data_IF_089008452901
#
_entry.id   IF_089008452901
#
_cell.length_a   1.000
_cell.length_b   1.000
_cell.length_c   1.000
_cell.angle_alpha   90.00
_cell.angle_beta   90.00
_cell.angle_gamma   90.00
#
_symmetry.space_group_name_H-M   'P 1'
#
loop_
_entity.id
_entity.type
_entity.pdbx_description
1 polymer ?
#
# COMPACT_ATOMS: atom_id res chain seq x y z
N UNK A 1 -28.10 -16.66 29.77
CA UNK A 1 -27.40 -16.74 30.00
C UNK A 1 -26.23 -17.54 28.31
N UNK A 2 -25.74 -15.89 27.90
CA UNK A 2 -25.59 -16.45 26.06
C UNK A 2 -24.36 -15.64 26.08
N UNK A 3 -23.66 -14.60 27.02
CA UNK A 3 -23.04 -13.92 27.33
C UNK A 3 -21.42 -13.70 27.19
N UNK A 4 -21.04 -14.51 28.00
CA UNK A 4 -19.56 -14.34 28.18
C UNK A 4 -19.07 -15.62 27.15
N UNK A 5 -19.53 -16.38 26.48
CA UNK A 5 -19.11 -17.41 24.89
C UNK A 5 -18.92 -16.03 23.69
N UNK A 6 -19.84 -15.27 23.68
CA UNK A 6 -20.00 -14.50 22.70
C UNK A 6 -18.84 -13.30 22.30
N UNK A 7 -18.52 -12.84 23.79
CA UNK A 7 -17.64 -11.82 23.97
C UNK A 7 -15.82 -12.43 23.52
N UNK A 8 -16.04 -13.88 23.64
CA UNK A 8 -14.30 -14.31 23.57
C UNK A 8 -14.33 -14.50 22.00
N UNK A 9 -15.65 -15.26 21.42
CA UNK A 9 -15.72 -14.94 20.06
C UNK A 9 -14.95 -13.45 19.27
N UNK A 10 -15.52 -12.39 19.44
CA UNK A 10 -15.24 -11.43 19.08
C UNK A 10 -13.71 -10.74 19.73
N UNK A 11 -13.35 -11.11 20.58
CA UNK A 11 -12.29 -10.74 21.40
C UNK A 11 -10.94 -11.61 20.18
N UNK A 12 -11.51 -12.92 19.72
CA UNK A 12 -10.53 -13.74 19.23
C UNK A 12 -10.51 -12.99 17.71
N UNK A 13 -11.11 -12.51 17.19
CA UNK A 13 -11.63 -11.86 15.99
C UNK A 13 -10.85 -10.56 15.70
N UNK A 14 -10.68 -9.99 16.57
CA UNK A 14 -9.95 -8.88 16.67
C UNK A 14 -8.13 -9.25 16.70
N UNK A 15 -8.01 -10.42 17.17
CA UNK A 15 -6.24 -10.91 17.37
C UNK A 15 -5.73 -11.44 15.93
N UNK A 16 -7.21 -11.37 15.36
CA UNK A 16 -6.34 -12.16 13.92
C UNK A 16 -6.44 -11.15 13.23
N UNK A 17 -6.54 -9.86 13.05
CA UNK A 17 -6.72 -8.97 12.10
C UNK A 17 -5.13 -7.93 12.37
N UNK A 18 -4.78 -8.42 13.38
CA UNK A 18 -3.36 -7.77 14.08
C UNK A 18 -2.17 -8.11 13.44
N UNK A 19 -1.91 -9.19 12.08
CA UNK A 19 -0.83 -9.79 11.20
C UNK A 19 0.04 -8.69 10.92
N UNK A 20 1.25 -8.24 11.30
CA UNK A 20 2.03 -7.07 10.93
C UNK A 20 2.33 -7.05 9.37
N UNK A 21 2.65 -6.10 8.95
CA UNK A 21 3.25 -5.64 7.52
C UNK A 21 4.53 -6.14 7.08
N UNK A 22 4.30 -7.28 5.98
CA UNK A 22 5.15 -7.86 5.84
C UNK A 22 6.52 -7.03 5.40
N UNK A 23 7.58 -7.39 5.87
CA UNK A 23 9.04 -6.81 5.91
C UNK A 23 9.89 -6.91 4.80
N UNK A 24 9.67 -8.03 4.12
CA UNK A 24 10.50 -8.65 3.45
C UNK A 24 9.75 -9.01 1.81
N UNK A 25 10.02 -7.74 1.14
CA UNK A 25 9.90 -7.64 0.22
C UNK A 25 10.47 -8.28 -1.29
N UNK A 26 9.83 -9.70 -1.98
CA UNK A 26 10.32 -10.22 -3.13
C UNK A 26 9.96 -9.14 -4.31
N UNK A 27 10.72 -9.62 -5.66
CA UNK A 27 11.02 -9.20 -6.69
C UNK A 27 9.27 -9.26 -7.22
N UNK A 28 8.61 -10.04 -7.01
CA UNK A 28 6.85 -10.23 -7.44
C UNK A 28 6.52 -9.46 -6.01
N UNK A 29 6.76 -8.96 -5.61
CA UNK A 29 5.72 -8.11 -4.37
C UNK A 29 5.93 -6.57 -4.84
N UNK A 30 7.26 -6.43 -5.13
CA UNK A 30 7.81 -5.28 -5.79
C UNK A 30 6.75 -5.12 -7.63
N UNK A 31 6.73 -6.05 -8.09
CA UNK A 31 5.89 -6.14 -9.17
C UNK A 31 4.87 -5.85 -9.33
N UNK A 32 3.76 -6.39 -8.33
CA UNK A 32 2.60 -6.63 -7.53
C UNK A 32 2.39 -4.72 -7.70
N UNK A 33 3.06 -4.06 -6.33
CA UNK A 33 3.08 -2.65 -5.77
C UNK A 33 2.56 -2.16 -7.26
N UNK A 34 4.16 -1.93 -8.22
CA UNK A 34 3.90 -1.02 -9.67
C UNK A 34 2.63 -1.45 -10.46
N UNK A 35 2.42 -2.68 -10.59
CA UNK A 35 1.43 -2.70 -11.40
C UNK A 35 0.17 -2.03 -11.03
N UNK A 36 -0.12 -2.30 -9.64
CA UNK A 36 -1.43 -1.61 -9.06
C UNK A 36 -1.41 0.12 -9.12
N UNK A 37 -0.55 0.45 -8.88
CA UNK A 37 0.25 2.02 -9.25
C UNK A 37 -0.49 2.53 -10.27
N UNK A 38 0.54 1.62 -11.47
CA UNK A 38 0.25 2.06 -12.73
C UNK A 38 -0.90 1.93 -13.07
N UNK A 39 -2.09 0.90 -12.81
CA UNK A 39 -3.52 1.19 -12.75
C UNK A 39 -4.20 2.16 -12.25
N UNK A 40 -3.90 2.49 -11.16
CA UNK A 40 -4.51 3.51 -10.23
C UNK A 40 -4.79 4.71 -10.89
N UNK A 41 -3.30 5.21 -11.16
CA UNK A 41 -2.75 6.24 -11.88
C UNK A 41 -3.57 6.34 -13.51
N UNK A 42 -3.28 5.53 -14.56
CA UNK A 42 -4.60 5.17 -15.00
C UNK A 42 -6.04 5.45 -14.91
N UNK A 43 -6.45 4.75 -14.33
CA UNK A 43 -7.71 4.96 -13.76
C UNK A 43 -8.01 6.33 -13.32
N UNK A 44 -7.17 6.83 -12.77
CA UNK A 44 -7.26 8.40 -12.16
C UNK A 44 -7.33 9.47 -13.41
N UNK A 45 -6.46 9.20 -13.90
CA UNK A 45 -6.66 9.76 -15.24
C UNK A 45 -7.38 9.74 -16.44
N UNK A 46 -7.85 8.52 -16.34
CA UNK A 46 -9.21 8.77 -17.23
C UNK A 46 -10.60 8.60 -16.67
N UNK A 47 -10.41 9.21 -15.16
CA UNK A 47 -12.00 9.61 -14.90
C UNK A 47 -11.42 11.49 -14.12
N UNK A 48 -10.03 11.79 -14.42
CA UNK A 48 -10.15 13.40 -13.73
C UNK A 48 -10.81 14.20 -15.34
N UNK A 49 -12.44 14.39 -14.69
CA UNK A 49 -13.33 15.01 -15.25
C UNK A 49 -12.36 16.69 -14.67
N UNK A 50 -11.59 17.88 -15.62
CA UNK A 50 -11.56 19.29 -15.29
C UNK A 50 -11.49 19.49 -13.94
N UNK A 51 -12.36 19.13 -13.23
CA UNK A 51 -12.53 19.93 -11.94
C UNK A 51 -11.94 19.08 -10.99
N UNK A 52 -11.72 17.90 -11.09
CA UNK A 52 -10.17 17.52 -9.84
C UNK A 52 -9.26 17.00 -10.47
N UNK A 53 -8.48 17.73 -9.73
CA UNK A 53 -6.75 17.62 -9.68
C UNK A 53 -6.21 15.76 -9.16
N UNK A 54 -5.65 15.45 -10.03
CA UNK A 54 -5.42 13.87 -9.88
C UNK A 54 -4.52 13.45 -8.71
N UNK A 55 -5.09 12.50 -8.23
CA UNK A 55 -4.19 12.08 -7.18
C UNK A 55 -2.94 11.93 -7.57
N UNK A 56 -1.44 12.12 -6.37
CA UNK A 56 -0.47 11.84 -6.04
C UNK A 56 0.36 10.73 -6.34
N UNK A 57 0.87 10.40 -7.13
CA UNK A 57 1.74 9.18 -7.43
C UNK A 57 2.42 8.63 -5.66
N UNK A 58 2.60 8.90 -5.21
CA UNK A 58 2.72 8.77 -3.85
C UNK A 58 1.05 8.17 -3.30
N UNK A 59 0.16 8.42 -3.48
CA UNK A 59 -0.80 8.20 -2.76
C UNK A 59 -1.56 6.83 -3.72
N UNK A 60 -1.34 6.83 -4.26
CA UNK A 60 -1.06 5.95 -4.97
C UNK A 60 -0.28 4.34 -4.92
N UNK A 61 0.95 4.98 -4.42
CA UNK A 61 2.02 3.66 -4.23
C UNK A 61 1.52 3.49 -2.30
N UNK A 62 1.09 4.29 -1.75
CA UNK A 62 0.91 4.17 -0.05
C UNK A 62 -0.24 3.42 -0.03
N UNK A 63 -1.31 3.73 -1.09
CA UNK A 63 -2.87 2.34 -1.01
C UNK A 63 -2.20 1.33 -1.82
N UNK A 64 -1.34 1.16 -2.79
CA UNK A 64 -0.81 -0.20 -2.96
C UNK A 64 -0.18 -0.87 -2.00
N UNK A 65 0.73 -0.34 -0.73
CA UNK A 65 1.23 -0.90 0.20
C UNK A 65 0.20 -1.43 1.19
N UNK A 66 -0.94 -0.68 1.25
CA UNK A 66 -2.24 -1.17 2.15
C UNK A 66 -2.75 -1.94 1.90
N UNK A 67 -3.48 -2.10 0.32
CA UNK A 67 -3.95 -3.09 0.16
C UNK A 67 -3.02 -4.85 0.33
N UNK A 68 -1.34 -4.60 0.17
CA UNK A 68 -0.76 -5.98 -0.11
C UNK A 68 -0.57 -5.82 1.55
N UNK A 69 -0.67 -5.14 2.32
CA UNK A 69 0.08 -5.14 3.64
C UNK A 69 1.50 -5.42 3.66
N UNK A 70 1.83 -4.60 2.79
CA UNK A 70 3.26 -4.21 2.70
C UNK A 70 4.20 -3.12 3.75
N UNK A 71 4.84 -2.80 4.16
CA UNK A 71 5.18 -2.00 5.07
C UNK A 71 6.59 -0.85 3.94
N UNK A 72 5.98 0.18 3.38
CA UNK A 72 6.01 1.48 2.91
C UNK A 72 7.47 1.40 2.47
N UNK A 73 8.71 1.33 3.67
CA UNK A 73 9.87 1.72 3.93
C UNK A 73 10.53 0.11 2.97
N UNK A 74 10.20 -0.81 3.66
CA UNK A 74 10.67 -2.09 2.97
C UNK A 74 10.64 -2.05 1.25
N UNK A 75 9.10 -1.46 0.96
CA UNK A 75 8.91 -1.55 -0.41
C UNK A 75 10.09 -0.19 -1.06
N UNK A 76 10.36 0.96 -0.76
CA UNK A 76 11.07 1.83 -0.95
C UNK A 76 12.58 1.34 -1.06
N UNK A 77 12.84 0.74 -0.22
CA UNK A 77 14.29 0.18 -0.16
C UNK A 77 14.52 -0.92 -1.49
N UNK A 78 13.56 -1.72 -1.55
CA UNK A 78 13.92 -2.66 -2.65
C UNK A 78 13.60 -1.97 -4.16
N UNK A 79 13.17 -0.98 -4.13
CA UNK A 79 12.52 -0.14 -5.38
C UNK A 79 14.06 0.78 -5.85
N UNK A 80 14.48 1.42 -4.18
CA UNK A 80 15.91 2.12 -4.56
C UNK A 80 16.76 1.06 -5.82
N UNK A 81 17.23 -0.06 -5.23
CA UNK A 81 17.88 -1.01 -5.72
C UNK A 81 17.75 -1.75 -7.51
N UNK A 82 16.25 -1.82 -7.78
CA UNK A 82 15.81 -1.97 -8.85
C UNK A 82 15.50 -1.24 -9.77
N UNK A 83 15.11 0.36 -8.98
CA UNK A 83 14.97 1.42 -9.97
C UNK A 83 15.06 2.87 -9.48
N UNK A 84 16.22 3.39 -9.47
CA UNK A 84 16.68 4.59 -8.64
C UNK A 84 15.96 5.92 -9.11
N UNK A 85 15.75 5.81 -10.14
CA UNK A 85 14.81 6.69 -10.78
C UNK A 85 13.24 7.12 -10.30
N UNK A 86 12.73 5.95 -10.29
CA UNK A 86 11.64 6.32 -9.50
C UNK A 86 11.33 6.09 -8.27
N UNK A 87 12.36 5.90 -7.40
CA UNK A 87 12.67 5.76 -6.24
C UNK A 87 12.91 7.50 -5.89
N UNK A 88 13.32 8.09 -6.27
CA UNK A 88 13.93 9.74 -6.10
C UNK A 88 12.54 10.24 -6.78
N UNK A 89 11.53 9.44 -7.43
CA UNK A 89 10.35 10.40 -7.50
C UNK A 89 9.56 10.38 -6.44
N UNK A 90 9.71 9.34 -5.66
CA UNK A 90 8.84 8.63 -4.34
C UNK A 90 9.35 9.22 -3.49
N UNK A 91 10.04 9.49 -3.23
CA UNK A 91 10.87 9.51 -2.09
C UNK A 91 10.78 11.24 -1.58
N UNK A 92 10.99 12.17 -2.47
CA UNK A 92 10.83 13.28 -2.18
C UNK A 92 9.38 13.92 -1.71
N UNK A 93 8.15 13.16 -2.14
CA UNK A 93 6.89 12.98 -1.53
C UNK A 93 7.13 12.49 -0.04
N UNK A 94 7.01 11.53 -0.16
CA UNK A 94 7.18 10.71 1.08
C UNK A 94 7.57 11.02 2.65
N UNK A 95 8.99 11.73 2.05
CA UNK A 95 9.93 12.56 2.98
C UNK A 95 9.62 13.88 3.60
N UNK A 96 7.85 14.36 3.39
CA UNK A 96 7.63 15.55 3.14
C UNK A 96 6.50 15.71 4.51
#
# INVERSE_FOLDING_TARGET
>A
MFSRNFFLFIALLFIVQCSPPKKEITEGDLKRVLERVSIARINANLKSSSEKSAPDDLTFFLEACSVYRFDPDSVLKRLKLKSPALYEALIKEYEK
#
